data_IF_266358749345
#
_entry.id   IF_266358749345
#
_cell.length_a   1.000
_cell.length_b   1.000
_cell.length_c   1.000
_cell.angle_alpha   90.00
_cell.angle_beta   90.00
_cell.angle_gamma   90.00
#
_symmetry.space_group_name_H-M   'P 1'
#
loop_
_entity.id
_entity.type
_entity.pdbx_description
1 polymer ?
#
# COMPACT_ATOMS: atom_id res chain seq x y z
N UNK A 1 0.89 -66.24 -13.32
CA UNK A 1 0.05 -65.27 -14.31
C UNK A 1 -0.58 -64.14 -13.28
N UNK A 2 -0.12 -63.08 -13.22
CA UNK A 2 -0.32 -61.62 -12.89
C UNK A 2 -1.37 -60.87 -12.71
N UNK A 3 -2.15 -60.65 -12.11
CA UNK A 3 -3.17 -59.78 -12.07
C UNK A 3 -3.09 -58.63 -10.96
N UNK A 4 -2.58 -57.19 -11.59
CA UNK A 4 -2.50 -56.48 -10.51
C UNK A 4 -3.49 -55.22 -10.43
N UNK A 5 -4.11 -55.21 -9.82
CA UNK A 5 -5.33 -54.32 -9.55
C UNK A 5 -4.75 -52.67 -8.74
N UNK A 6 -5.29 -51.86 -9.25
CA UNK A 6 -4.36 -50.52 -8.77
C UNK A 6 -5.55 -50.18 -8.48
N UNK A 7 -6.06 -49.63 -7.23
CA UNK A 7 -7.16 -48.89 -6.36
C UNK A 7 -6.16 -47.57 -6.15
N UNK A 8 -6.90 -46.62 -7.44
CA UNK A 8 -6.65 -45.11 -7.36
C UNK A 8 -8.11 -44.27 -6.69
N UNK A 9 -7.53 -44.63 -4.77
CA UNK A 9 -8.00 -43.38 -4.06
C UNK A 9 -7.82 -42.26 -4.24
N UNK A 10 -8.90 -41.71 -5.11
CA UNK A 10 -8.75 -40.08 -5.26
C UNK A 10 -8.94 -39.45 -4.38
N UNK A 11 -8.18 -38.79 -3.42
CA UNK A 11 -8.14 -37.74 -2.18
C UNK A 11 -8.73 -36.38 -2.39
N UNK A 12 -10.17 -37.02 -2.84
CA UNK A 12 -10.56 -34.96 -3.29
C UNK A 12 -10.70 -34.67 -1.54
N UNK A 13 -9.77 -33.88 -1.13
CA UNK A 13 -9.70 -33.21 0.13
C UNK A 13 -9.52 -31.54 -0.21
N UNK A 14 -10.96 -30.90 0.22
CA UNK A 14 -11.02 -29.46 0.71
C UNK A 14 -9.57 -28.62 0.70
N UNK A 15 -9.26 -28.01 -0.47
CA UNK A 15 -8.47 -26.63 0.12
C UNK A 15 -9.67 -25.16 0.37
N UNK A 16 -9.33 -25.25 2.09
CA UNK A 16 -10.05 -24.52 2.63
C UNK A 16 -10.40 -23.36 2.04
N UNK A 17 -11.42 -22.70 1.88
CA UNK A 17 -12.08 -21.13 1.32
C UNK A 17 -11.18 -20.47 2.62
N UNK A 18 -10.21 -19.95 2.80
CA UNK A 18 -9.57 -18.83 3.29
C UNK A 18 -10.39 -17.78 2.94
N UNK A 19 -11.09 -17.10 3.38
CA UNK A 19 -12.27 -16.44 3.16
C UNK A 19 -11.22 -15.30 2.96
N UNK A 20 -10.90 -14.90 1.49
CA UNK A 20 -10.54 -13.56 1.20
C UNK A 20 -11.34 -12.25 1.48
N UNK A 21 -11.45 -12.10 3.24
CA UNK A 21 -11.87 -10.60 3.52
C UNK A 21 -11.11 -9.69 2.41
N UNK A 22 -10.90 -9.32 1.61
CA UNK A 22 -10.15 -7.95 1.19
C UNK A 22 -9.70 -6.97 2.05
N UNK A 23 -8.88 -7.22 2.63
CA UNK A 23 -8.38 -6.04 3.72
C UNK A 23 -8.47 -4.69 2.41
N UNK A 24 -9.17 -3.77 3.42
CA UNK A 24 -9.41 -2.50 2.25
C UNK A 24 -7.88 -1.82 1.70
N UNK A 25 -8.18 -2.11 0.68
CA UNK A 25 -6.85 -1.94 -0.37
C UNK A 25 -6.24 -0.70 0.05
N UNK A 26 -5.07 -0.59 0.21
CA UNK A 26 -4.02 0.31 0.64
C UNK A 26 -3.93 0.90 -1.07
N UNK A 27 -4.30 0.07 -2.17
CA UNK A 27 -4.23 1.02 -3.18
C UNK A 27 -5.55 2.16 -3.60
N UNK A 28 -5.09 3.14 -4.21
CA UNK A 28 -5.66 4.60 -4.33
C UNK A 28 -5.47 5.73 -4.14
N UNK A 29 -5.79 6.50 -4.27
CA UNK A 29 -5.94 8.08 -4.48
C UNK A 29 -5.92 8.45 -3.15
N UNK A 30 -5.04 9.30 -2.64
CA UNK A 30 -4.86 10.21 -1.59
C UNK A 30 -4.80 11.67 -1.76
N UNK A 31 -5.20 12.57 -0.68
CA UNK A 31 -4.61 14.08 -0.59
C UNK A 31 -3.84 14.28 0.88
N UNK A 32 -2.90 15.58 0.97
CA UNK A 32 -2.45 15.56 1.90
C UNK A 32 -3.61 16.53 2.54
N UNK A 33 -3.62 16.21 4.12
CA UNK A 33 -4.03 16.71 5.11
C UNK A 33 -3.48 16.77 6.26
N UNK A 34 -3.53 18.84 6.53
CA UNK A 34 -2.23 19.12 7.16
C UNK A 34 -3.10 19.66 8.14
N UNK A 35 -2.26 19.78 9.83
CA UNK A 35 -3.07 20.52 11.13
C UNK A 35 -2.83 21.95 10.79
N UNK A 36 -1.92 22.40 9.98
CA UNK A 36 -1.60 23.64 9.70
C UNK A 36 -0.90 24.12 8.41
N UNK A 37 -0.28 25.34 8.09
CA UNK A 37 0.17 25.11 7.05
C UNK A 37 1.33 24.95 6.24
N UNK A 38 2.16 23.62 6.85
CA UNK A 38 3.18 23.02 6.27
C UNK A 38 3.74 23.13 5.45
N UNK A 39 2.86 22.70 4.75
CA UNK A 39 2.86 22.81 2.98
C UNK A 39 2.26 23.79 2.41
N UNK A 40 2.13 25.04 2.78
CA UNK A 40 1.41 26.39 2.57
C UNK A 40 0.01 26.03 1.71
N UNK A 41 -0.06 27.06 1.00
CA UNK A 41 -1.42 27.22 -0.36
C UNK A 41 -1.18 26.25 -1.04
N UNK A 42 -2.14 25.34 -1.03
CA UNK A 42 -2.33 24.91 -2.67
C UNK A 42 -1.50 23.23 -2.82
N UNK A 43 -1.20 22.38 -1.19
CA UNK A 43 -0.89 21.56 -0.93
C UNK A 43 -2.13 20.22 -0.67
N UNK A 44 -3.62 20.95 -0.70
CA UNK A 44 -4.85 19.99 -1.15
C UNK A 44 -4.47 19.37 -2.35
N UNK A 45 -3.56 19.88 -3.63
CA UNK A 45 -3.64 19.46 -4.75
C UNK A 45 -2.40 18.67 -5.24
N UNK A 46 -1.69 18.87 -4.09
CA UNK A 46 -0.60 17.08 -4.12
C UNK A 46 -1.43 15.81 -3.39
N UNK A 47 -1.74 14.92 -4.87
CA UNK A 47 -1.85 13.65 -5.21
C UNK A 47 -1.29 12.23 -5.19
N UNK A 48 -1.31 11.33 -3.87
CA UNK A 48 -0.30 10.80 -4.10
C UNK A 48 -1.55 9.48 -4.87
N UNK A 49 -0.95 8.93 -5.89
CA UNK A 49 -1.68 7.54 -5.98
C UNK A 49 -0.42 6.51 -5.94
N UNK A 50 -1.50 5.24 -5.69
CA UNK A 50 -0.55 3.83 -5.06
C UNK A 50 -1.71 3.24 -5.77
N UNK A 51 -0.71 2.50 -7.01
CA UNK A 51 -1.50 1.82 -7.93
C UNK A 51 -1.51 0.27 -7.82
N UNK A 52 -2.81 -1.08 -7.63
CA UNK A 52 -2.11 -2.12 -7.28
C UNK A 52 -1.22 -3.00 -7.79
N UNK A 53 -0.35 -2.42 -8.92
CA UNK A 53 0.68 -3.24 -9.95
C UNK A 53 1.98 -3.01 -8.49
N UNK A 54 2.13 -1.93 -7.50
CA UNK A 54 3.13 -1.69 -6.64
C UNK A 54 3.65 -0.75 -7.35
N UNK A 55 2.82 0.41 -8.34
CA UNK A 55 3.77 1.55 -8.62
C UNK A 55 3.27 2.83 -7.83
N UNK A 56 3.82 3.86 -7.18
CA UNK A 56 3.45 5.52 -7.24
C UNK A 56 4.00 6.16 -7.55
N UNK A 57 2.76 7.50 -7.78
CA UNK A 57 3.18 8.84 -8.16
C UNK A 57 2.89 9.80 -7.13
N UNK A 58 3.16 10.70 -7.24
CA UNK A 58 3.01 12.12 -6.53
C UNK A 58 3.16 12.95 -7.13
N UNK A 59 1.52 14.13 -7.54
CA UNK A 59 1.99 14.57 -8.71
C UNK A 59 1.34 16.12 -7.70
N UNK A 60 1.46 17.19 -8.45
CA UNK A 60 1.02 18.31 -8.24
C UNK A 60 0.40 19.06 -9.39
N UNK A 61 -1.00 18.68 -9.18
CA UNK A 61 -1.94 19.74 -10.67
C UNK A 61 -1.17 17.95 -12.03
N UNK A 62 -0.58 18.78 -12.61
CA UNK A 62 -0.50 17.76 -14.08
C UNK A 62 1.12 17.88 -13.91
N UNK A 63 2.09 17.85 -13.22
CA UNK A 63 3.38 17.79 -12.93
C UNK A 63 3.44 16.84 -11.64
N UNK A 64 4.48 15.83 -11.97
CA UNK A 64 4.91 14.73 -11.39
C UNK A 64 5.67 14.53 -10.74
N UNK A 65 6.08 15.01 -9.46
CA UNK A 65 6.99 15.04 -8.27
C UNK A 65 8.00 13.98 -7.99
N UNK A 66 7.18 13.34 -7.72
CA UNK A 66 8.16 12.04 -7.31
C UNK A 66 7.31 10.40 -8.23
N UNK A 67 8.03 9.58 -8.25
CA UNK A 67 7.63 8.15 -8.88
C UNK A 67 8.25 6.90 -8.12
N UNK A 68 7.82 6.07 -7.96
CA UNK A 68 8.14 4.62 -7.76
C UNK A 68 7.67 3.34 -7.48
N UNK A 69 8.33 2.95 -6.35
CA UNK A 69 7.39 1.71 -6.05
C UNK A 69 6.82 1.30 -4.34
N UNK A 70 5.67 0.56 -4.23
CA UNK A 70 5.55 0.72 -2.93
C UNK A 70 4.90 -0.45 -2.24
N UNK A 71 5.22 -1.03 -0.93
CA UNK A 71 4.77 -2.34 -0.75
C UNK A 71 3.82 -1.94 0.60
N UNK A 72 3.24 -2.92 1.23
CA UNK A 72 2.62 -2.89 2.41
C UNK A 72 2.27 -3.95 3.02
N UNK A 73 3.38 -3.92 4.47
CA UNK A 73 3.42 -5.11 5.38
C UNK A 73 2.93 -4.62 6.47
N UNK A 74 2.45 -5.82 7.59
CA UNK A 74 2.52 -5.33 9.20
C UNK A 74 1.77 -4.40 9.42
N UNK A 75 0.49 -3.67 8.43
CA UNK A 75 -0.11 -2.13 9.09
C UNK A 75 0.61 -1.33 8.38
N UNK A 76 2.23 -1.27 7.79
CA UNK A 76 2.73 -0.21 6.98
C UNK A 76 2.80 -0.46 5.53
N UNK A 77 2.92 1.00 5.20
CA UNK A 77 3.17 1.36 4.09
C UNK A 77 4.70 1.68 3.90
N UNK A 78 5.70 1.02 2.98
CA UNK A 78 7.05 1.71 2.07
C UNK A 78 6.94 2.54 0.87
N UNK A 79 7.16 3.39 1.02
CA UNK A 79 7.99 4.15 -1.07
C UNK A 79 8.95 4.07 -1.02
N UNK A 80 9.59 3.66 -2.10
CA UNK A 80 10.64 3.52 -2.56
C UNK A 80 10.98 4.03 -4.05
N UNK A 81 11.85 5.35 -4.09
CA UNK A 81 12.42 5.76 -5.04
C UNK A 81 13.91 4.90 -5.82
N UNK A 82 13.75 4.57 -6.80
CA UNK A 82 15.51 4.20 -7.87
C UNK A 82 16.12 3.40 -6.53
N UNK A 83 16.12 1.93 -6.83
CA UNK A 83 16.71 0.98 -6.01
C UNK A 83 16.94 1.29 -4.28
N UNK A 84 16.09 1.87 -3.69
CA UNK A 84 15.82 2.16 -2.19
C UNK A 84 16.48 3.48 -2.38
N UNK A 85 17.31 4.82 -3.24
CA UNK A 85 17.63 6.11 -2.74
C UNK A 85 16.54 6.54 -1.72
N UNK A 86 15.60 6.69 -1.59
CA UNK A 86 14.60 7.56 -0.53
C UNK A 86 13.68 6.14 -0.11
N UNK A 87 13.48 6.40 1.00
CA UNK A 87 12.71 5.25 1.75
C UNK A 87 11.76 5.83 2.80
N UNK A 88 10.13 5.91 2.50
CA UNK A 88 9.15 6.75 3.03
C UNK A 88 8.53 5.81 3.87
N UNK A 89 8.58 5.54 4.47
CA UNK A 89 7.56 4.77 5.33
C UNK A 89 6.39 5.51 6.58
N UNK A 90 4.98 4.34 6.11
CA UNK A 90 3.55 5.51 6.76
C UNK A 90 3.50 4.00 7.57
N UNK A 91 2.35 4.20 8.92
CA UNK A 91 1.63 3.90 9.12
C UNK A 91 0.35 3.94 9.08
N UNK A 92 -0.20 2.58 8.65
CA UNK A 92 -2.01 2.42 8.04
C UNK A 92 -2.92 2.91 8.65
N UNK A 93 -3.24 3.65 9.31
CA UNK A 93 -4.86 4.12 10.00
C UNK A 93 -6.15 4.46 9.55
N UNK A 94 -6.79 3.48 9.44
CA UNK A 94 -8.14 3.19 8.55
C UNK A 94 -8.01 3.81 7.16
N UNK A 95 -8.46 5.19 6.53
CA UNK A 95 -7.80 5.72 5.24
C UNK A 95 -6.93 6.56 5.19
N UNK A 96 -5.80 6.70 6.42
CA UNK A 96 -5.41 7.76 6.35
C UNK A 96 -3.64 6.76 6.28
N UNK A 97 -2.68 7.39 5.62
CA UNK A 97 -1.16 6.66 5.72
C UNK A 97 -0.28 8.02 6.59
N UNK A 98 -0.30 7.83 8.03
CA UNK A 98 0.69 8.30 8.27
C UNK A 98 2.05 8.41 8.44
N UNK A 99 2.74 9.23 8.13
CA UNK A 99 4.29 9.16 7.61
C UNK A 99 5.23 9.07 9.27
N UNK A 100 5.93 8.18 8.80
CA UNK A 100 6.84 7.52 9.91
C UNK A 100 8.12 8.18 9.86
N UNK A 101 9.06 7.58 11.01
CA UNK A 101 10.58 8.03 10.99
C UNK A 101 11.21 7.56 12.45
N UNK A 102 11.87 6.83 12.23
CA UNK A 102 12.41 5.66 13.19
C UNK A 102 11.27 4.97 13.90
N UNK A 103 10.43 4.67 13.22
CA UNK A 103 9.39 3.63 14.45
C UNK A 103 8.69 4.18 15.06
N UNK A 104 8.48 5.87 14.76
CA UNK A 104 7.61 7.21 15.41
C UNK A 104 6.75 7.66 14.01
N UNK A 105 5.93 8.07 14.49
CA UNK A 105 4.55 8.47 14.05
C UNK A 105 5.27 10.23 13.77
N UNK A 106 4.90 10.75 12.77
CA UNK A 106 5.43 12.21 12.09
C UNK A 106 3.86 12.99 12.30
N UNK A 107 3.98 13.43 13.37
CA UNK A 107 2.83 14.65 13.57
C UNK A 107 2.55 15.84 12.75
N UNK A 108 1.73 16.09 12.51
CA UNK A 108 1.15 17.64 11.64
C UNK A 108 0.88 17.67 10.03
N UNK A 109 1.05 16.27 9.72
CA UNK A 109 0.50 15.84 8.03
C UNK A 109 -0.12 14.61 7.90
N UNK A 110 -1.15 13.85 7.13
CA UNK A 110 -1.09 12.62 7.09
C UNK A 110 -1.56 12.48 4.86
N UNK A 111 -1.36 11.19 4.76
CA UNK A 111 -2.23 10.80 3.03
C UNK A 111 -3.69 11.30 3.66
N UNK A 112 -4.72 11.19 3.25
CA UNK A 112 -5.86 10.93 3.34
C UNK A 112 -6.09 10.28 2.22
N UNK A 113 -7.16 9.19 2.50
CA UNK A 113 -7.41 8.61 1.20
C UNK A 113 -9.00 9.27 0.64
N UNK A 114 -9.01 9.35 -0.94
CA UNK A 114 -9.93 10.09 -1.34
C UNK A 114 -11.03 9.19 -2.46
#
# INVERSE_FOLDING_TARGET
MQRKVFVILTFLGLFALTGCNPSPSVSGRYNIEQDGYGFGPGADKIILELRSDGSFDVTAGKVTMLQGTWESKSGQVTLSKEQGAIVVNYRIEGSKLIPMKDGKDITGWRWKKI
#
